data_IF_630331907537
#
_entry.id   IF_630331907537
#
_cell.length_a   1.000
_cell.length_b   1.000
_cell.length_c   1.000
_cell.angle_alpha   90.00
_cell.angle_beta   90.00
_cell.angle_gamma   90.00
#
_symmetry.space_group_name_H-M   'P 1'
#
loop_
_entity.id
_entity.type
_entity.pdbx_description
1 polymer ?
#
# COMPACT_ATOMS: atom_id res chain seq x y z
N UNK A 1 12.85 -15.32 -36.80
CA UNK A 1 13.85 -13.99 -36.87
C UNK A 1 13.45 -13.82 -38.34
N UNK A 2 12.40 -12.90 -38.28
CA UNK A 2 12.52 -12.34 -39.42
C UNK A 2 13.43 -11.26 -40.11
N UNK A 3 13.55 -10.76 -41.37
CA UNK A 3 13.93 -9.69 -41.67
C UNK A 3 13.80 -8.39 -40.53
N UNK A 4 12.61 -7.87 -40.57
CA UNK A 4 11.73 -7.25 -40.41
C UNK A 4 12.06 -6.81 -38.43
N UNK A 5 11.94 -8.05 -37.89
CA UNK A 5 12.27 -7.85 -36.74
C UNK A 5 13.74 -7.59 -36.20
N UNK A 6 14.56 -8.02 -37.27
CA UNK A 6 16.21 -7.62 -36.96
C UNK A 6 16.26 -5.84 -37.08
N UNK A 7 15.23 -5.75 -38.43
CA UNK A 7 15.51 -3.98 -38.55
C UNK A 7 14.66 -3.12 -37.51
N UNK A 8 13.63 -3.47 -36.66
CA UNK A 8 13.45 -3.05 -35.99
C UNK A 8 13.61 -2.94 -34.79
N UNK A 9 14.39 -4.09 -34.20
CA UNK A 9 15.82 -3.89 -32.75
C UNK A 9 16.93 -2.97 -33.23
N UNK A 10 17.07 -2.85 -34.83
CA UNK A 10 18.63 -2.25 -34.90
C UNK A 10 17.88 -0.48 -34.54
N UNK A 11 16.60 -0.64 -34.76
CA UNK A 11 16.01 1.40 -35.01
C UNK A 11 15.88 1.50 -33.54
N UNK A 12 15.57 0.26 -32.47
CA UNK A 12 15.48 1.08 -31.33
C UNK A 12 16.99 0.79 -30.60
N UNK A 13 17.66 0.53 -31.29
CA UNK A 13 19.37 0.41 -30.45
C UNK A 13 19.98 1.80 -30.67
N UNK A 14 19.49 2.45 -32.18
CA UNK A 14 19.72 3.63 -32.51
C UNK A 14 19.43 4.69 -31.58
N UNK A 15 17.75 4.43 -31.01
CA UNK A 15 17.44 5.41 -30.06
C UNK A 15 17.97 5.90 -28.64
N UNK A 16 17.89 7.02 -28.10
CA UNK A 16 18.14 7.86 -27.39
C UNK A 16 17.55 7.13 -25.93
N UNK A 17 17.90 6.97 -24.65
CA UNK A 17 17.07 6.34 -23.65
C UNK A 17 15.55 6.97 -23.07
N UNK A 18 15.76 8.70 -23.56
CA UNK A 18 14.64 9.53 -23.50
C UNK A 18 13.60 8.71 -24.36
N UNK A 19 13.94 8.94 -26.03
CA UNK A 19 12.99 8.29 -26.63
C UNK A 19 12.43 6.99 -26.94
N UNK A 20 13.10 6.26 -26.20
CA UNK A 20 12.80 4.67 -25.64
C UNK A 20 11.67 4.58 -24.77
N UNK A 21 11.82 5.58 -23.81
CA UNK A 21 10.79 5.49 -22.61
C UNK A 21 9.34 6.27 -23.20
N UNK A 22 9.56 7.15 -24.15
CA UNK A 22 8.38 8.03 -25.13
C UNK A 22 7.56 6.75 -25.58
N UNK A 23 8.25 5.99 -26.16
CA UNK A 23 7.88 5.02 -27.22
C UNK A 23 7.40 3.87 -26.70
N UNK A 24 7.58 3.54 -24.73
CA UNK A 24 6.82 2.91 -23.85
C UNK A 24 5.72 3.48 -23.38
N UNK A 25 5.74 4.87 -22.87
CA UNK A 25 4.85 5.56 -22.63
C UNK A 25 3.53 5.32 -23.38
N UNK A 26 3.69 5.90 -24.58
CA UNK A 26 2.34 5.84 -26.06
C UNK A 26 2.32 3.98 -26.04
N UNK A 27 3.17 3.34 -25.95
CA UNK A 27 2.55 1.39 -25.46
C UNK A 27 2.05 0.90 -24.78
N UNK A 28 1.70 2.09 -23.95
CA UNK A 28 1.59 1.97 -22.30
C UNK A 28 2.01 0.55 -21.17
N UNK A 29 3.44 0.75 -21.52
CA UNK A 29 4.50 -0.36 -21.06
C UNK A 29 5.19 0.34 -20.01
N UNK A 30 5.79 -0.74 -18.80
CA UNK A 30 6.73 0.28 -17.80
C UNK A 30 7.92 0.76 -18.57
N UNK A 31 8.03 2.00 -18.14
CA UNK A 31 9.25 2.98 -18.41
C UNK A 31 10.45 2.51 -17.10
N UNK A 32 10.37 1.93 -16.93
CA UNK A 32 11.58 1.31 -15.53
C UNK A 32 12.34 0.30 -15.78
N UNK A 33 13.53 0.58 -16.01
CA UNK A 33 15.20 -0.46 -16.40
C UNK A 33 16.23 0.49 -17.11
N UNK A 34 16.77 -0.39 -17.10
CA UNK A 34 18.42 -0.05 -18.21
C UNK A 34 17.61 0.22 -19.60
N UNK A 35 18.72 0.89 -20.23
CA UNK A 35 18.04 1.03 -21.88
C UNK A 35 18.05 -0.23 -22.52
N UNK A 36 18.55 -1.77 -22.35
CA UNK A 36 18.35 -2.92 -23.07
C UNK A 36 17.39 -3.08 -22.88
N UNK A 37 16.50 -3.10 -21.22
CA UNK A 37 15.84 -3.99 -20.68
C UNK A 37 14.45 -3.03 -21.83
N UNK A 38 14.33 -1.85 -21.79
CA UNK A 38 13.31 -0.99 -22.66
C UNK A 38 13.88 -1.51 -23.89
N UNK A 39 14.90 -1.84 -24.56
CA UNK A 39 14.20 -2.35 -26.14
C UNK A 39 13.82 -3.91 -25.87
N UNK A 40 14.44 -4.58 -25.20
CA UNK A 40 13.34 -5.50 -25.40
C UNK A 40 12.25 -5.90 -24.63
N UNK A 41 11.75 -5.65 -24.13
CA UNK A 41 10.32 -4.63 -23.37
C UNK A 41 9.71 -4.29 -25.46
N UNK A 42 10.53 -3.35 -25.47
CA UNK A 42 9.36 -2.80 -27.28
C UNK A 42 9.42 -4.46 -27.92
N UNK A 43 10.79 -4.82 -28.03
CA UNK A 43 11.07 -6.04 -29.31
C UNK A 43 9.57 -7.20 -28.76
N UNK A 44 9.70 -7.21 -27.40
CA UNK A 44 8.28 -8.33 -27.07
C UNK A 44 7.31 -8.21 -27.07
N UNK A 45 7.00 -6.72 -27.03
CA UNK A 45 5.31 -6.25 -27.17
C UNK A 45 5.24 -6.05 -28.87
N UNK A 46 6.39 -5.65 -29.83
CA UNK A 46 6.22 -5.99 -30.95
C UNK A 46 6.11 -7.24 -31.48
N UNK A 47 6.81 -8.21 -30.83
CA UNK A 47 6.85 -9.47 -31.79
C UNK A 47 4.97 -10.09 -30.80
N UNK A 48 4.75 -9.96 -29.74
CA UNK A 48 3.78 -10.17 -28.94
C UNK A 48 2.63 -9.50 -29.08
N UNK A 49 1.80 -9.08 -29.90
CA UNK A 49 0.77 -7.96 -30.20
C UNK A 49 -0.18 -8.25 -29.16
N UNK A 50 -0.17 -9.16 -27.92
CA UNK A 50 -0.95 -9.67 -26.92
C UNK A 50 -0.81 -8.97 -24.98
N UNK A 51 -1.75 -8.20 -24.91
CA UNK A 51 -1.42 -7.68 -23.75
C UNK A 51 -1.53 -8.98 -22.70
N UNK A 52 -0.54 -8.77 -21.58
CA UNK A 52 -0.96 -9.15 -20.34
C UNK A 52 -0.49 -9.21 -19.36
N UNK A 53 -1.34 -8.02 -18.73
CA UNK A 53 -1.05 -7.68 -17.23
C UNK A 53 -0.95 -8.13 -16.09
N UNK A 54 0.57 -8.59 -15.79
CA UNK A 54 0.80 -9.01 -14.78
C UNK A 54 1.35 -8.52 -13.80
N UNK A 55 0.18 -8.19 -12.70
CA UNK A 55 0.82 -6.95 -11.41
C UNK A 55 1.49 -8.43 -10.88
N UNK A 56 2.38 -7.98 -10.62
CA UNK A 56 3.65 -9.25 -9.56
C UNK A 56 2.98 -8.51 -8.20
N UNK A 57 3.34 -9.46 -7.38
CA UNK A 57 2.75 -9.45 -5.81
C UNK A 57 4.02 -8.79 -4.77
N UNK A 58 3.88 -7.46 -4.39
CA UNK A 58 5.07 -7.22 -3.14
C UNK A 58 4.98 -8.19 -1.74
N UNK A 59 5.95 -9.05 -1.72
CA UNK A 59 5.85 -9.70 -0.63
C UNK A 59 6.18 -8.44 0.82
N UNK A 60 5.37 -8.62 1.78
CA UNK A 60 5.72 -7.66 2.67
C UNK A 60 7.11 -8.39 3.60
N UNK A 61 8.55 -7.63 3.41
CA UNK A 61 9.68 -7.44 4.06
C UNK A 61 9.52 -7.02 5.43
N UNK A 62 8.62 -7.52 6.06
CA UNK A 62 9.00 -7.00 7.86
C UNK A 62 10.32 -6.37 8.49
N UNK A 63 10.42 -5.27 8.30
CA UNK A 63 11.86 -4.79 8.73
C UNK A 63 11.60 -4.27 10.29
N UNK A 64 12.49 -4.88 11.28
CA UNK A 64 12.30 -4.93 12.70
C UNK A 64 13.65 -4.41 13.25
N UNK A 65 13.76 -2.93 12.32
CA UNK A 65 14.36 -1.41 13.19
C UNK A 65 13.97 -1.33 14.34
N UNK A 66 15.40 -2.10 15.41
CA UNK A 66 15.54 -1.54 16.71
C UNK A 66 16.03 -0.43 16.95
N UNK A 67 14.90 0.73 17.52
CA UNK A 67 14.94 1.96 17.84
C UNK A 67 16.60 2.20 18.90
N UNK A 68 17.84 2.39 17.81
CA UNK A 68 18.82 2.58 18.97
C UNK A 68 18.76 4.36 19.04
N UNK A 69 18.46 5.06 20.59
CA UNK A 69 18.27 6.38 20.78
C UNK A 69 19.92 6.57 20.38
N UNK A 70 19.77 7.10 19.25
CA UNK A 70 20.54 8.34 18.70
C UNK A 70 20.36 9.84 19.59
N UNK A 71 21.00 10.16 20.64
CA UNK A 71 21.49 11.66 21.33
C UNK A 71 21.59 12.53 19.82
N UNK A 72 20.43 13.32 19.29
CA UNK A 72 20.56 14.22 18.51
C UNK A 72 20.99 15.68 19.46
N UNK A 73 22.16 15.88 19.57
CA UNK A 73 22.93 17.25 19.70
C UNK A 73 23.92 17.56 18.43
N UNK A 74 23.26 17.79 17.61
CA UNK A 74 23.97 18.23 16.16
C UNK A 74 22.82 19.26 15.37
N UNK A 75 22.78 20.49 15.86
CA UNK A 75 23.21 21.97 15.49
C UNK A 75 21.32 21.91 13.88
N UNK A 76 19.94 21.93 14.58
CA UNK A 76 19.31 22.18 14.06
C UNK A 76 18.88 23.28 13.20
N UNK A 77 19.70 23.97 12.75
CA UNK A 77 19.74 25.10 11.99
C UNK A 77 20.06 24.81 10.47
N UNK A 78 20.64 23.91 10.22
CA UNK A 78 20.67 23.69 8.44
C UNK A 78 19.77 23.28 7.75
N UNK A 79 18.33 22.84 7.74
CA UNK A 79 17.63 22.35 7.52
C UNK A 79 16.17 23.08 7.40
N UNK A 80 16.36 24.50 7.58
CA UNK A 80 15.15 25.21 7.53
C UNK A 80 14.95 26.80 6.79
N UNK A 81 15.42 26.38 5.49
CA UNK A 81 15.38 27.28 4.42
C UNK A 81 14.71 26.74 2.95
N UNK A 82 14.48 25.51 2.81
CA UNK A 82 14.05 25.24 1.21
C UNK A 82 13.12 23.88 0.96
N UNK A 83 12.07 23.74 2.18
CA UNK A 83 11.37 22.63 1.91
C UNK A 83 9.95 23.10 2.32
N UNK A 84 9.20 24.51 1.38
CA UNK A 84 8.59 25.27 1.42
C UNK A 84 7.68 24.54 0.31
N UNK A 85 7.92 23.32 -0.49
CA UNK A 85 6.65 22.45 -0.90
C UNK A 85 5.39 22.92 0.22
N UNK A 86 4.70 24.05 -0.50
CA UNK A 86 3.09 23.91 0.51
C UNK A 86 2.48 22.80 0.19
N UNK A 87 2.05 22.21 1.27
CA UNK A 87 1.27 20.56 1.31
C UNK A 87 0.06 20.78 0.41
N UNK A 88 -0.02 19.75 -0.82
CA UNK A 88 -1.35 20.56 -2.02
C UNK A 88 -2.19 18.56 -1.22
N UNK A 89 -3.43 19.45 -1.19
CA UNK A 89 -4.16 17.82 -0.60
C UNK A 89 -4.26 16.91 -2.11
N UNK A 90 -3.73 15.65 -1.75
CA UNK A 90 -4.10 14.49 -2.89
C UNK A 90 -5.69 14.91 -3.26
N UNK A 91 -5.89 15.00 -4.37
CA UNK A 91 -7.48 14.74 -5.55
C UNK A 91 -8.29 13.50 -4.56
N UNK A 92 -9.15 13.44 -4.52
CA UNK A 92 -10.29 12.86 -3.83
C UNK A 92 -11.02 12.09 -4.87
N UNK A 93 -10.85 10.59 -5.28
CA UNK A 93 -11.39 10.08 -6.33
C UNK A 93 -13.01 10.65 -6.92
N UNK A 94 -13.37 10.15 -7.84
CA UNK A 94 -15.10 10.29 -8.11
C UNK A 94 -15.54 9.15 -7.91
N UNK A 95 -16.31 8.99 -7.24
CA UNK A 95 -17.18 8.03 -6.91
C UNK A 95 -18.62 7.90 -7.11
N UNK A 96 -19.42 6.77 -7.96
CA UNK A 96 -20.57 6.64 -8.25
C UNK A 96 -21.34 7.10 -7.03
N UNK A 97 -22.94 6.98 -7.23
CA UNK A 97 -24.23 7.49 -6.50
C UNK A 97 -24.68 6.27 -5.94
N UNK A 98 -24.29 4.65 -5.96
CA UNK A 98 -24.19 3.64 -5.30
C UNK A 98 -23.34 3.47 -4.33
N UNK A 99 -21.83 3.84 -4.97
CA UNK A 99 -20.90 3.88 -4.29
C UNK A 99 -20.86 4.94 -3.01
N UNK A 100 -21.54 5.84 -3.10
CA UNK A 100 -21.28 6.76 -2.42
C UNK A 100 -22.23 6.39 -1.21
N UNK A 101 -23.13 6.00 -1.51
CA UNK A 101 -24.50 5.54 -0.56
C UNK A 101 -24.18 4.47 0.54
N UNK A 102 -22.93 3.62 -0.46
CA UNK A 102 -22.70 2.45 0.13
C UNK A 102 -21.61 2.61 1.82
N UNK A 103 -20.96 3.36 1.45
CA UNK A 103 -19.90 3.99 1.94
C UNK A 103 -20.88 4.79 2.85
N UNK A 104 -22.00 5.37 3.11
CA UNK A 104 -22.20 6.08 4.26
C UNK A 104 -23.24 5.41 5.20
N UNK A 105 -23.59 3.67 4.59
CA UNK A 105 -24.26 2.77 4.86
C UNK A 105 -22.99 2.64 6.18
N UNK A 106 -21.68 2.04 5.30
CA UNK A 106 -20.46 1.54 6.32
C UNK A 106 -20.07 2.49 7.44
N UNK A 107 -20.19 3.59 7.16
CA UNK A 107 -19.93 5.02 8.02
C UNK A 107 -20.84 5.04 9.51
N UNK A 108 -22.07 4.88 9.13
CA UNK A 108 -23.02 4.58 9.97
C UNK A 108 -22.69 3.09 11.05
N UNK A 109 -22.52 1.79 10.03
CA UNK A 109 -22.72 0.72 10.95
C UNK A 109 -21.24 0.75 11.62
N UNK A 110 -19.60 1.19 11.52
CA UNK A 110 -18.65 1.38 11.73
C UNK A 110 -18.49 2.07 13.09
N UNK A 111 -19.36 3.05 13.59
CA UNK A 111 -19.70 3.70 14.80
C UNK A 111 -20.34 2.72 15.61
N UNK A 112 -21.24 2.12 15.23
CA UNK A 112 -21.88 0.76 16.12
C UNK A 112 -21.24 -0.38 16.34
N UNK A 113 -19.93 -0.66 15.32
CA UNK A 113 -18.91 -1.96 15.69
C UNK A 113 -18.49 -1.77 16.85
N UNK A 114 -18.23 -2.90 17.67
CA UNK A 114 -17.38 -2.79 18.57
C UNK A 114 -15.53 -2.95 18.48
N UNK A 115 -14.94 -2.48 19.07
CA UNK A 115 -13.48 -2.61 18.89
C UNK A 115 -12.77 -3.80 18.86
N UNK A 116 -13.42 -4.68 19.22
CA UNK A 116 -13.22 -5.88 19.33
C UNK A 116 -12.13 -6.38 20.07
N UNK A 117 -11.70 -5.90 21.06
CA UNK A 117 -10.15 -5.55 22.08
C UNK A 117 -10.59 -7.56 22.58
N UNK A 118 -9.58 -7.68 23.13
CA UNK A 118 -9.24 -9.00 24.07
C UNK A 118 -9.89 -8.90 25.74
N UNK A 119 -10.65 -9.67 26.02
CA UNK A 119 -11.13 -10.05 27.31
C UNK A 119 -10.07 -9.35 27.82
N UNK A 120 -10.42 -8.65 29.20
CA UNK A 120 -9.42 -8.47 30.51
C UNK A 120 -7.94 -7.46 29.96
N UNK A 121 -7.58 -6.64 28.42
CA UNK A 121 -7.35 -5.97 28.12
C UNK A 121 -6.74 -4.72 28.76
N UNK A 122 -8.29 -4.14 29.75
CA UNK A 122 -7.99 -2.99 30.63
C UNK A 122 -7.08 -3.17 31.87
N UNK A 123 -7.48 -4.47 32.24
CA UNK A 123 -7.15 -4.82 33.72
C UNK A 123 -5.19 -4.82 33.80
N UNK A 124 -4.76 -5.68 32.65
CA UNK A 124 -3.05 -6.20 32.48
C UNK A 124 -2.28 -5.33 31.67
N UNK A 125 -1.43 -4.40 31.70
CA UNK A 125 -0.90 -3.73 31.04
C UNK A 125 -0.14 -4.52 29.43
N UNK A 126 0.46 -5.88 29.93
CA UNK A 126 0.55 -6.72 28.90
C UNK A 126 -0.20 -6.72 27.80
N UNK A 127 -1.57 -7.06 28.03
CA UNK A 127 -2.78 -7.13 26.58
C UNK A 127 -3.29 -6.19 26.51
N UNK A 128 -2.64 -4.52 26.79
CA UNK A 128 -3.40 -3.81 25.95
C UNK A 128 -3.18 -3.27 24.91
N UNK A 129 -2.03 -3.38 24.09
CA UNK A 129 -1.51 -3.66 23.16
C UNK A 129 -2.12 -4.96 22.35
N UNK A 130 -2.69 -5.81 22.98
CA UNK A 130 -3.14 -7.07 22.17
C UNK A 130 -4.35 -6.50 21.55
N UNK A 131 -4.56 -6.87 19.56
CA UNK A 131 -5.67 -7.49 19.50
C UNK A 131 -6.84 -8.50 19.93
N UNK A 132 -7.41 -8.17 19.13
CA UNK A 132 -8.70 -9.48 19.51
C UNK A 132 -8.11 -10.86 19.46
N UNK A 133 -8.13 -11.50 20.85
CA UNK A 133 -8.56 -12.87 20.99
C UNK A 133 -9.29 -13.91 21.37
N UNK A 134 -10.00 -14.64 20.55
CA UNK A 134 -10.90 -15.98 21.00
C UNK A 134 -10.62 -15.93 22.23
N UNK A 135 -11.88 -15.90 23.19
CA UNK A 135 -12.09 -16.44 24.62
C UNK A 135 -12.38 -17.71 24.66
N UNK A 136 -11.34 -18.47 25.24
CA UNK A 136 -10.70 -20.02 25.33
C UNK A 136 -11.63 -20.51 26.98
N UNK A 137 -11.37 -19.60 27.77
CA UNK A 137 -11.70 -20.35 29.14
C UNK A 137 -12.86 -20.55 29.43
N UNK A 138 -13.55 -21.55 30.10
CA UNK A 138 -14.75 -22.25 30.23
C UNK A 138 -15.40 -21.01 31.13
N UNK A 139 -15.04 -20.44 31.95
CA UNK A 139 -16.08 -19.63 33.13
C UNK A 139 -15.09 -17.66 32.44
N UNK A 140 -14.83 -17.55 31.14
CA UNK A 140 -14.99 -16.42 30.12
C UNK A 140 -16.72 -15.70 30.13
N UNK A 141 -16.93 -14.70 30.86
CA UNK A 141 -18.22 -14.16 30.71
C UNK A 141 -18.65 -13.86 29.26
N UNK A 142 -16.73 -13.38 28.56
CA UNK A 142 -17.16 -13.12 27.08
C UNK A 142 -17.53 -14.06 26.06
N UNK A 143 -17.00 -14.93 26.32
CA UNK A 143 -17.52 -16.20 25.86
C UNK A 143 -18.59 -16.87 25.80
N UNK A 144 -19.40 -16.66 27.29
CA UNK A 144 -20.63 -17.16 27.64
C UNK A 144 -21.26 -15.97 26.88
N UNK A 145 -21.20 -15.01 26.51
CA UNK A 145 -22.03 -13.44 26.33
C UNK A 145 -22.77 -13.30 27.55
N UNK A 146 -21.99 -13.61 28.92
CA UNK A 146 -22.46 -13.00 29.83
C UNK A 146 -22.31 -11.02 29.81
N UNK A 147 -23.40 -10.47 29.84
CA UNK A 147 -23.06 -8.84 30.91
C UNK A 147 -21.91 -8.81 31.56
N UNK A 148 -20.98 -8.09 31.77
CA UNK A 148 -20.65 -7.38 32.56
C UNK A 148 -20.88 -5.78 33.35
N UNK A 149 -21.48 -5.12 32.04
CA UNK A 149 -22.70 -4.09 32.90
C UNK A 149 -23.66 -4.01 33.88
N UNK A 150 -24.25 -5.18 34.33
CA UNK A 150 -25.07 -5.64 35.22
C UNK A 150 -24.81 -5.90 36.09
N UNK A 151 -23.81 -6.06 36.60
CA UNK A 151 -22.81 -6.44 38.45
C UNK A 151 -22.68 -4.86 39.18
N UNK A 152 -22.95 -4.01 38.40
CA UNK A 152 -21.80 -2.61 39.41
C UNK A 152 -23.70 -1.99 39.34
N UNK A 153 -24.48 -1.64 40.15
CA UNK A 153 -25.78 -1.02 39.85
C UNK A 153 -26.44 -1.30 41.50
N UNK A 154 -25.50 -1.67 42.45
CA UNK A 154 -25.70 -1.82 43.74
C UNK A 154 -25.42 -1.20 44.48
#
# INVERSE_FOLDING_TARGET
MSQREREDRADYESLTFAKLKDVLRERDLRVSGKKAELIARLEENDSSGATDDQVEEIEEVEDDFEDDKFEDDSDDDFFDDEWDDFHVARQKPVLDESTTADIAVLKSQKKKQPAFRRQEWFRYRRLSKTGWRKPKGMQSSQRVNRSTDLLWQE
#
